data_IF_588569592930
#
_entry.id   IF_588569592930
#
_cell.length_a   1.000
_cell.length_b   1.000
_cell.length_c   1.000
_cell.angle_alpha   90.00
_cell.angle_beta   90.00
_cell.angle_gamma   90.00
#
_symmetry.space_group_name_H-M   'P 1'
#
loop_
_entity.id
_entity.type
_entity.pdbx_description
1 polymer ?
#
# COMPACT_ATOMS: atom_id res chain seq x y z
N UNK A 1 31.80 -27.72 -6.28
CA UNK A 1 31.09 -27.16 -7.29
C UNK A 1 30.78 -27.92 -8.41
N UNK A 2 28.88 -27.45 -8.31
CA UNK A 2 28.16 -28.25 -9.39
C UNK A 2 28.23 -27.92 -10.69
N UNK A 3 29.01 -29.02 -11.48
CA UNK A 3 28.97 -28.94 -13.19
C UNK A 3 27.71 -29.35 -13.73
N UNK A 4 27.63 -28.48 -14.48
CA UNK A 4 26.52 -28.79 -15.40
C UNK A 4 27.01 -28.44 -16.99
N UNK A 5 27.06 -28.94 -17.75
CA UNK A 5 27.77 -29.34 -19.20
C UNK A 5 28.86 -28.60 -19.42
N UNK A 6 30.29 -28.93 -18.88
CA UNK A 6 31.41 -28.80 -18.91
C UNK A 6 31.49 -27.04 -18.92
N UNK A 7 31.00 -25.90 -18.05
CA UNK A 7 30.80 -24.30 -18.59
C UNK A 7 30.93 -24.04 -16.85
N UNK A 8 31.83 -23.68 -16.52
CA UNK A 8 32.28 -22.89 -14.93
C UNK A 8 31.10 -22.03 -14.89
N UNK A 9 29.88 -22.13 -14.06
CA UNK A 9 29.06 -21.39 -14.04
C UNK A 9 29.88 -20.68 -13.22
N UNK A 10 30.21 -19.44 -13.14
CA UNK A 10 31.08 -18.35 -12.00
C UNK A 10 30.31 -16.81 -11.80
N UNK A 11 28.89 -17.05 -11.59
CA UNK A 11 28.51 -16.15 -10.66
C UNK A 11 28.29 -16.56 -9.45
N UNK A 12 29.40 -16.29 -8.94
CA UNK A 12 29.07 -15.73 -7.39
C UNK A 12 27.41 -15.27 -6.84
N UNK A 13 26.56 -16.12 -5.99
CA UNK A 13 25.65 -15.61 -5.59
C UNK A 13 25.66 -14.12 -5.29
N UNK A 14 25.15 -13.16 -4.97
CA UNK A 14 25.61 -11.85 -4.61
C UNK A 14 25.20 -12.22 -3.12
N UNK A 15 26.04 -11.38 -2.05
CA UNK A 15 26.10 -11.77 -0.93
C UNK A 15 24.12 -11.20 -0.37
N UNK A 16 23.60 -10.16 -1.35
CA UNK A 16 22.43 -9.76 -1.29
C UNK A 16 20.97 -10.80 -1.80
N UNK A 17 21.93 -11.82 -1.84
CA UNK A 17 21.24 -12.85 -2.37
C UNK A 17 21.20 -14.29 -1.27
N UNK A 18 21.99 -14.23 -0.96
CA UNK A 18 21.82 -14.84 0.32
C UNK A 18 21.20 -14.80 1.58
N UNK A 19 20.19 -14.70 1.42
CA UNK A 19 19.41 -13.65 2.68
C UNK A 19 18.53 -14.89 3.04
N UNK A 20 18.31 -15.37 4.36
CA UNK A 20 17.20 -16.68 4.55
C UNK A 20 15.66 -15.71 4.08
N UNK A 21 14.61 -16.77 3.51
CA UNK A 21 14.10 -16.26 2.96
C UNK A 21 12.74 -16.00 4.10
N UNK A 22 12.26 -15.25 4.05
CA UNK A 22 10.83 -14.48 5.27
C UNK A 22 10.23 -15.84 5.38
N UNK A 23 9.34 -15.97 6.28
CA UNK A 23 8.24 -16.75 6.74
C UNK A 23 7.34 -17.23 5.53
N UNK A 24 6.59 -15.64 5.25
CA UNK A 24 5.41 -15.86 3.95
C UNK A 24 6.51 -16.44 2.85
N UNK A 25 7.75 -15.93 2.39
CA UNK A 25 8.40 -16.91 1.18
C UNK A 25 8.82 -18.41 1.52
N UNK A 26 8.61 -18.88 2.45
CA UNK A 26 8.47 -20.21 3.01
C UNK A 26 7.61 -20.69 2.85
N UNK A 27 6.40 -20.24 3.51
CA UNK A 27 5.20 -20.53 3.31
C UNK A 27 4.76 -20.58 1.89
N UNK A 28 4.75 -20.34 0.94
CA UNK A 28 4.63 -19.82 -0.60
C UNK A 28 5.34 -20.76 -1.04
N UNK A 29 6.88 -20.50 -1.13
CA UNK A 29 7.32 -21.76 -1.52
C UNK A 29 6.69 -23.37 -0.52
N UNK A 30 6.51 -23.33 0.68
CA UNK A 30 5.76 -24.69 1.06
C UNK A 30 4.53 -24.91 -0.01
N UNK A 31 3.77 -23.66 -0.24
CA UNK A 31 2.56 -24.03 -1.00
C UNK A 31 2.94 -24.45 -2.42
N UNK A 32 3.37 -23.46 -2.97
CA UNK A 32 3.39 -24.62 -4.30
C UNK A 32 4.51 -25.66 -4.59
N UNK A 33 5.32 -26.13 -3.90
CA UNK A 33 5.83 -27.74 -3.72
C UNK A 33 5.05 -28.46 -3.14
N UNK A 34 3.78 -28.34 -2.15
CA UNK A 34 2.93 -29.20 -1.56
C UNK A 34 2.54 -29.75 -2.78
N UNK A 35 1.36 -28.24 -3.66
CA UNK A 35 0.23 -28.39 -4.82
C UNK A 35 1.02 -29.18 -6.33
N UNK A 36 2.34 -29.07 -6.65
CA UNK A 36 2.82 -29.83 -7.03
C UNK A 36 2.91 -31.69 -6.54
N UNK A 37 3.60 -31.38 -5.80
CA UNK A 37 3.43 -33.53 -5.12
C UNK A 37 2.24 -33.88 -4.78
N UNK A 38 1.38 -33.31 -4.53
CA UNK A 38 -0.21 -33.46 -4.87
C UNK A 38 -1.10 -33.73 -6.23
N UNK A 39 -0.08 -32.85 -7.30
CA UNK A 39 -0.61 -33.10 -8.38
C UNK A 39 0.25 -34.64 -9.09
N UNK A 40 1.71 -34.30 -8.73
CA UNK A 40 2.61 -35.83 -9.15
C UNK A 40 1.70 -37.39 -8.33
N UNK A 41 1.13 -36.98 -7.21
CA UNK A 41 0.25 -38.65 -6.45
C UNK A 41 -0.92 -38.57 -6.96
N UNK A 42 -1.55 -37.39 -7.32
CA UNK A 42 -2.98 -37.17 -7.68
C UNK A 42 -2.96 -38.13 -9.48
N UNK A 43 -1.60 -38.28 -10.25
CA UNK A 43 -2.00 -38.55 -11.51
C UNK A 43 -0.86 -40.24 -11.55
N UNK A 44 -0.66 -40.87 -10.37
CA UNK A 44 -0.15 -41.60 -10.44
C UNK A 44 1.95 -41.77 -9.93
N UNK A 45 2.07 -40.73 -10.57
CA UNK A 45 3.70 -40.34 -10.31
C UNK A 45 4.25 -40.17 -9.12
N UNK A 46 3.07 -40.52 -8.14
CA UNK A 46 4.31 -40.22 -6.86
C UNK A 46 3.17 -41.08 -5.77
N UNK A 47 3.66 -42.19 -5.19
CA UNK A 47 3.01 -43.48 -4.22
C UNK A 47 2.15 -42.66 -3.03
N UNK A 48 3.49 -41.60 -2.37
CA UNK A 48 2.76 -40.77 -0.99
C UNK A 48 3.26 -39.59 -0.79
N UNK A 49 2.53 -38.67 -0.70
CA UNK A 49 3.42 -37.38 -0.33
C UNK A 49 4.19 -37.07 0.78
N UNK A 50 5.46 -36.59 0.72
CA UNK A 50 6.02 -36.92 1.69
C UNK A 50 5.50 -35.78 2.74
N UNK A 51 5.88 -35.87 4.00
CA UNK A 51 5.41 -34.66 5.02
C UNK A 51 6.71 -33.84 5.95
N UNK A 52 6.47 -32.56 5.61
CA UNK A 52 7.53 -32.30 6.47
C UNK A 52 7.12 -30.68 7.50
N UNK A 53 7.81 -30.28 8.40
CA UNK A 53 7.75 -29.00 9.50
C UNK A 53 7.20 -27.92 8.09
N UNK A 54 5.83 -27.72 8.82
CA UNK A 54 5.42 -26.11 8.23
C UNK A 54 6.25 -25.05 9.20
N UNK A 55 7.00 -24.25 8.67
CA UNK A 55 7.45 -22.80 9.16
C UNK A 55 6.39 -22.30 9.74
N UNK A 56 6.52 -21.83 11.09
CA UNK A 56 5.21 -21.20 11.25
C UNK A 56 5.45 -19.73 10.85
N UNK A 57 4.00 -19.39 10.41
CA UNK A 57 4.23 -18.18 10.49
C UNK A 57 4.20 -16.82 10.81
N UNK A 58 5.30 -15.98 11.22
CA UNK A 58 5.87 -14.88 12.38
C UNK A 58 5.02 -13.61 11.49
N UNK A 59 3.84 -13.36 11.38
CA UNK A 59 3.23 -12.49 11.01
C UNK A 59 3.26 -10.64 11.56
N UNK A 60 4.03 -10.26 10.94
CA UNK A 60 4.46 -9.18 11.84
C UNK A 60 3.15 -8.26 11.27
N UNK A 61 2.99 -7.07 11.67
CA UNK A 61 1.91 -6.32 11.44
C UNK A 61 2.99 -4.99 10.57
N UNK A 62 2.19 -4.56 9.34
CA UNK A 62 3.16 -3.60 8.29
C UNK A 62 3.54 -2.36 9.09
N UNK A 63 4.49 -1.57 8.72
CA UNK A 63 4.64 -0.74 8.77
C UNK A 63 3.91 0.51 8.93
N UNK A 64 3.11 1.55 9.82
CA UNK A 64 2.72 2.67 9.71
C UNK A 64 3.39 4.06 10.33
N UNK A 65 2.56 5.37 10.02
CA UNK A 65 3.04 6.20 10.73
C UNK A 65 2.46 6.85 11.88
N UNK A 66 3.15 7.70 12.69
CA UNK A 66 2.65 8.28 13.93
C UNK A 66 2.22 9.90 12.71
N UNK A 67 1.08 10.41 13.72
CA UNK A 67 0.90 12.06 13.22
C UNK A 67 2.66 12.95 12.81
N UNK A 68 2.97 12.99 13.79
CA UNK A 68 4.55 13.73 13.69
C UNK A 68 5.17 13.16 12.43
N UNK A 69 5.81 11.65 12.19
CA UNK A 69 6.26 11.28 11.73
C UNK A 69 5.49 11.26 9.89
N UNK A 70 4.41 11.40 9.47
CA UNK A 70 3.46 11.54 8.31
C UNK A 70 3.33 13.14 8.32
N UNK A 71 3.41 13.67 9.30
CA UNK A 71 3.80 15.39 8.86
C UNK A 71 5.02 15.80 8.29
N UNK A 72 6.11 15.50 9.25
CA UNK A 72 7.53 15.50 8.70
C UNK A 72 7.54 14.71 6.89
N UNK A 73 6.89 13.59 6.51
CA UNK A 73 6.72 13.22 5.31
C UNK A 73 6.36 13.78 4.58
N UNK A 74 4.79 14.31 4.65
CA UNK A 74 4.49 15.53 3.73
C UNK A 74 4.65 16.73 3.81
N UNK A 75 5.21 17.24 4.46
CA UNK A 75 6.20 18.56 4.52
C UNK A 75 7.39 18.71 3.20
N UNK A 76 8.18 17.67 3.71
CA UNK A 76 9.52 16.92 2.87
C UNK A 76 9.11 16.63 1.77
N UNK A 77 7.84 16.17 1.16
CA UNK A 77 7.08 15.84 -0.04
C UNK A 77 7.02 17.43 -0.63
N UNK A 78 6.43 18.02 0.14
CA UNK A 78 5.81 19.36 -0.77
C UNK A 78 6.75 20.34 -0.83
N UNK A 79 8.06 20.54 -0.22
CA UNK A 79 9.26 20.88 -0.52
C UNK A 79 10.02 20.77 -0.86
N UNK A 80 9.86 19.43 -1.25
CA UNK A 80 10.73 18.66 -2.58
C UNK A 80 9.93 18.93 -4.24
N UNK A 81 8.90 19.50 -4.22
CA UNK A 81 8.14 20.10 -5.38
C UNK A 81 8.26 21.02 -5.76
N UNK A 82 8.92 22.28 -5.00
CA UNK A 82 9.73 23.58 -5.23
C UNK A 82 11.17 23.51 -5.67
N UNK A 83 11.67 22.43 -5.12
CA UNK A 83 13.36 22.06 -5.30
C UNK A 83 13.56 23.02 -6.70
N UNK A 84 14.75 24.04 -6.63
CA UNK A 84 15.51 24.41 -7.52
C UNK A 84 15.94 23.53 -8.47
N UNK A 85 16.37 24.07 -9.97
CA UNK A 85 16.86 22.83 -11.00
C UNK A 85 16.09 21.52 -11.33
N UNK A 86 14.81 21.68 -11.03
CA UNK A 86 14.18 20.66 -11.51
C UNK A 86 13.79 20.37 -13.12
N UNK A 87 13.98 19.41 -13.73
CA UNK A 87 13.19 18.95 -14.92
C UNK A 87 11.68 18.71 -14.58
N UNK A 88 11.07 18.88 -16.14
CA UNK A 88 9.38 18.97 -16.45
C UNK A 88 9.23 17.11 -15.42
N UNK A 89 10.09 16.20 -15.79
CA UNK A 89 9.66 14.62 -15.19
C UNK A 89 9.72 14.77 -14.11
N UNK A 90 10.83 15.55 -13.53
CA UNK A 90 11.20 15.35 -11.75
C UNK A 90 9.85 16.11 -11.07
N UNK A 91 9.56 17.35 -11.85
CA UNK A 91 8.78 17.71 -11.07
C UNK A 91 7.41 17.67 -11.47
N UNK A 92 6.84 16.51 -11.93
CA UNK A 92 6.12 16.25 -12.26
C UNK A 92 5.68 14.66 -11.20
N UNK A 93 6.83 13.90 -11.12
CA UNK A 93 6.96 12.60 -10.34
C UNK A 93 7.22 13.30 -8.91
N UNK A 94 7.34 14.32 -8.46
CA UNK A 94 7.44 15.09 -7.51
C UNK A 94 5.89 15.34 -7.00
N UNK A 95 5.00 16.44 -7.69
CA UNK A 95 3.80 16.67 -7.81
C UNK A 95 2.96 15.14 -7.22
N UNK A 96 3.27 13.94 -8.61
CA UNK A 96 2.68 13.07 -7.98
C UNK A 96 2.72 12.24 -7.15
N UNK A 97 3.56 11.79 -6.39
CA UNK A 97 4.18 11.18 -5.42
C UNK A 97 3.72 11.67 -4.18
N UNK A 98 3.36 13.05 -3.67
CA UNK A 98 2.99 13.90 -2.63
C UNK A 98 1.28 13.92 -2.89
N UNK A 99 0.55 13.96 -4.07
CA UNK A 99 -0.89 13.94 -4.19
C UNK A 99 -1.33 12.55 -4.15
N UNK A 100 -0.27 11.16 -4.56
CA UNK A 100 -0.74 9.55 -4.07
C UNK A 100 -0.70 9.56 -2.88
N UNK A 101 0.63 10.18 -1.96
CA UNK A 101 0.42 9.62 -0.96
C UNK A 101 -0.76 10.81 0.49
N UNK A 102 -0.97 11.67 -0.09
CA UNK A 102 -2.33 12.13 0.27
C UNK A 102 -3.11 11.56 0.05
N UNK A 103 -3.69 11.18 -0.98
CA UNK A 103 -5.35 10.24 -1.57
C UNK A 103 -4.78 9.13 -0.68
N UNK A 104 -3.61 8.28 -0.47
CA UNK A 104 -3.52 7.25 0.33
C UNK A 104 -4.38 7.49 1.98
N UNK A 105 -3.62 8.37 2.08
CA UNK A 105 -4.24 8.50 3.43
C UNK A 105 -5.36 8.65 3.99
N UNK A 106 -6.07 9.66 2.57
CA UNK A 106 -7.85 9.76 2.90
C UNK A 106 -8.74 8.73 2.20
N UNK A 107 -7.83 7.75 1.33
CA UNK A 107 -8.77 6.90 0.73
C UNK A 107 -8.73 5.69 1.71
N UNK A 108 -7.72 5.20 2.00
CA UNK A 108 -7.49 3.93 2.49
C UNK A 108 -7.45 2.68 1.79
N UNK A 109 -7.46 2.97 0.65
CA UNK A 109 -7.03 2.25 -0.84
C UNK A 109 -5.45 1.02 -0.41
N UNK A 110 -5.72 0.02 -1.38
CA UNK A 110 -4.22 -0.59 -1.41
C UNK A 110 -3.64 0.37 -2.44
N UNK A 111 -2.52 0.59 -2.35
CA UNK A 111 -1.69 0.98 -3.49
C UNK A 111 -1.76 0.84 -4.80
N UNK A 112 -2.28 -0.43 -5.03
CA UNK A 112 -2.72 -1.47 -6.53
C UNK A 112 -3.72 -0.76 -7.20
N UNK A 113 -4.57 -0.66 -6.11
CA UNK A 113 -5.89 -0.25 -6.31
C UNK A 113 -6.10 0.97 -6.70
N UNK A 114 -5.56 2.21 -5.82
CA UNK A 114 -5.28 3.59 -6.28
C UNK A 114 -4.87 3.63 -7.83
N UNK A 115 -3.58 3.03 -8.06
CA UNK A 115 -2.93 2.92 -9.08
C UNK A 115 -3.50 2.81 -10.76
N UNK A 116 -4.45 1.63 -10.16
CA UNK A 116 -5.28 1.38 -11.16
C UNK A 116 -6.32 2.46 -11.51
N UNK A 117 -6.93 3.27 -10.41
CA UNK A 117 -7.79 3.97 -10.80
C UNK A 117 -8.07 4.58 -12.12
N UNK A 118 -8.91 4.67 -13.15
CA UNK A 118 -9.23 5.73 -13.37
C UNK A 118 -9.86 6.81 -13.37
N UNK A 119 -10.29 8.00 -14.48
CA UNK A 119 -11.30 8.99 -14.12
C UNK A 119 -12.50 8.52 -14.26
N UNK A 120 -13.00 7.36 -15.07
CA UNK A 120 -13.97 6.85 -15.28
C UNK A 120 -14.95 6.33 -14.09
N UNK A 121 -13.83 5.88 -13.30
CA UNK A 121 -14.23 5.20 -11.86
C UNK A 121 -14.80 6.07 -10.68
N UNK A 122 -13.83 7.49 -11.05
CA UNK A 122 -14.29 8.61 -9.86
C UNK A 122 -15.91 9.15 -10.36
N UNK A 123 -16.84 9.10 -9.13
CA UNK A 123 -18.24 8.76 -9.40
C UNK A 123 -18.69 10.29 -8.69
N UNK A 124 -19.47 11.22 -9.09
CA UNK A 124 -20.48 12.31 -8.27
C UNK A 124 -19.42 13.46 -8.26
N UNK A 125 -18.16 12.92 -8.38
CA UNK A 125 -17.03 14.29 -8.11
C UNK A 125 -16.64 15.46 -9.29
N UNK A 126 -16.40 16.55 -8.83
CA UNK A 126 -16.21 17.47 -9.98
C UNK A 126 -15.30 18.37 -9.83
N UNK A 127 -14.04 18.49 -10.60
CA UNK A 127 -12.89 19.49 -10.77
C UNK A 127 -12.96 20.33 -10.22
N UNK A 128 -13.59 21.28 -10.18
CA UNK A 128 -14.22 23.02 -9.91
C UNK A 128 -14.48 23.11 -8.79
N UNK A 129 -15.14 21.92 -7.71
CA UNK A 129 -15.92 21.99 -6.80
C UNK A 129 -15.25 20.56 -5.56
N UNK A 130 -15.06 21.11 -4.66
CA UNK A 130 -14.48 20.09 -3.06
C UNK A 130 -16.25 19.58 -2.98
N UNK A 131 -16.40 18.39 -3.08
CA UNK A 131 -17.83 17.14 -2.97
C UNK A 131 -17.25 16.07 -2.49
N UNK A 132 -18.54 15.65 -1.66
CA UNK A 132 -18.32 13.91 -1.27
C UNK A 132 -18.29 13.12 -2.92
N UNK A 133 -17.61 12.20 -3.07
CA UNK A 133 -17.66 11.25 -4.16
C UNK A 133 -17.03 10.18 -3.72
N UNK A 134 -17.52 8.90 -4.55
CA UNK A 134 -17.14 7.74 -4.44
C UNK A 134 -16.32 7.27 -5.56
N UNK A 135 -15.42 6.31 -5.18
CA UNK A 135 -14.26 5.34 -5.50
C UNK A 135 -15.25 3.96 -6.31
N UNK A 136 -15.24 3.32 -7.95
CA UNK A 136 -15.33 2.32 -8.16
C UNK A 136 -14.31 1.89 -8.29
N UNK A 137 -13.40 0.31 -7.32
CA UNK A 137 -12.43 0.08 -7.06
C UNK A 137 -12.72 -1.25 -7.25
N UNK A 138 -11.48 -1.64 -8.02
CA UNK A 138 -11.03 -3.19 -8.21
C UNK A 138 -9.75 -3.72 -8.34
N UNK A 139 -9.79 -4.71 -7.12
CA UNK A 139 -8.57 -5.45 -7.28
C UNK A 139 -8.76 -6.84 -7.20
N UNK A 140 -7.92 -7.87 -7.35
CA UNK A 140 -8.15 -9.28 -7.19
C UNK A 140 -9.35 -9.48 -7.26
N UNK A 141 -10.12 -9.18 -8.58
CA UNK A 141 -11.11 -9.98 -8.56
C UNK A 141 -12.74 -9.68 -8.04
N UNK A 142 -12.26 -8.46 -7.33
CA UNK A 142 -13.17 -8.08 -6.98
C UNK A 142 -13.63 -6.31 -6.77
N UNK A 143 -15.05 -5.96 -6.94
CA UNK A 143 -15.22 -4.86 -7.26
C UNK A 143 -16.33 -4.51 -5.76
N UNK A 144 -15.64 -3.29 -5.52
CA UNK A 144 -16.05 -2.45 -4.44
C UNK A 144 -16.75 -0.55 -4.50
N UNK A 145 -17.57 -0.18 -4.10
CA UNK A 145 -17.72 1.43 -3.56
C UNK A 145 -16.67 1.65 -2.67
N UNK A 146 -15.58 2.31 -2.55
CA UNK A 146 -15.29 3.04 -1.58
C UNK A 146 -15.82 3.80 -1.39
N UNK A 147 -15.40 4.85 -0.16
CA UNK A 147 -16.27 6.16 0.43
C UNK A 147 -14.60 6.96 0.94
N UNK A 148 -13.98 7.69 0.27
CA UNK A 148 -12.44 8.30 0.94
C UNK A 148 -13.05 9.66 1.89
N UNK A 149 -12.06 10.14 2.78
CA UNK A 149 -12.72 11.49 2.97
C UNK A 149 -12.66 12.73 1.84
N UNK A 150 -13.46 13.27 2.53
CA UNK A 150 -13.51 14.46 1.95
C UNK A 150 -12.29 15.41 0.93
N UNK A 151 -11.30 15.37 1.84
CA UNK A 151 -10.34 16.38 1.78
C UNK A 151 -9.29 15.41 0.11
N UNK A 152 -9.67 13.87 0.49
CA UNK A 152 -9.19 13.60 -1.16
C UNK A 152 -9.40 13.91 -2.41
N UNK A 153 -11.16 14.86 -2.47
CA UNK A 153 -11.27 15.47 -3.57
C UNK A 153 -10.10 16.54 -3.79
N UNK A 154 -9.36 17.40 -2.90
CA UNK A 154 -8.39 18.68 -3.18
C UNK A 154 -7.17 17.30 -4.05
N UNK A 155 -6.77 15.73 -3.37
CA UNK A 155 -5.92 15.16 -4.55
C UNK A 155 -5.95 14.69 -5.36
N UNK A 156 -7.47 14.66 -6.20
CA UNK A 156 -8.33 14.48 -7.29
C UNK A 156 -7.70 15.85 -8.20
N UNK A 157 -8.56 16.78 -8.15
CA UNK A 157 -7.95 18.14 -8.53
C UNK A 157 -6.54 18.47 -8.59
N UNK A 158 -5.72 18.69 -7.73
CA UNK A 158 -4.10 18.21 -8.06
C UNK A 158 -3.80 17.20 -8.83
N UNK A 159 -4.12 16.39 -9.04
CA UNK A 159 -3.65 14.72 -10.24
C UNK A 159 -4.28 15.69 -11.20
N UNK A 160 -5.89 16.35 -11.42
CA UNK A 160 -6.13 16.76 -12.94
C UNK A 160 -5.48 17.87 -13.53
N UNK A 161 -5.03 19.12 -12.38
CA UNK A 161 -3.99 20.14 -12.57
C UNK A 161 -2.76 19.73 -12.85
N UNK A 162 -2.41 18.19 -12.99
CA UNK A 162 -1.21 18.05 -12.90
C UNK A 162 -1.23 17.35 -14.37
N UNK A 163 -1.80 16.62 -14.65
CA UNK A 163 -2.35 16.12 -15.96
C UNK A 163 -2.51 17.42 -17.01
N UNK A 164 -3.11 17.73 -16.69
CA UNK A 164 -3.92 19.23 -17.48
C UNK A 164 -2.35 20.06 -18.28
N UNK A 165 -1.65 20.42 -17.16
CA UNK A 165 -0.39 21.48 -17.15
C UNK A 165 0.63 20.15 -17.82
N UNK A 166 0.51 18.84 -17.46
CA UNK A 166 1.85 18.17 -18.51
C UNK A 166 1.39 17.95 -20.04
N UNK A 167 0.29 17.27 -20.29
CA UNK A 167 -0.43 16.94 -21.43
C UNK A 167 -1.11 18.00 -22.71
N UNK A 168 -1.51 19.09 -21.97
CA UNK A 168 -2.01 20.19 -22.51
C UNK A 168 -3.58 20.16 -22.82
N UNK A 169 -3.61 19.15 -22.20
CA UNK A 169 -5.44 18.59 -22.38
C UNK A 169 -6.07 18.45 -20.82
N UNK A 170 -7.30 18.09 -20.78
CA UNK A 170 -8.48 17.29 -19.78
C UNK A 170 -7.78 15.80 -20.15
N UNK A 171 -7.86 15.21 -18.99
CA UNK A 171 -7.62 13.97 -18.78
C UNK A 171 -9.17 13.26 -19.01
N UNK A 172 -8.86 12.00 -20.64
CA UNK A 172 -10.24 11.20 -20.80
C UNK A 172 -10.61 10.67 -19.54
N UNK A 173 -11.89 10.20 -19.45
CA UNK A 173 -12.47 9.35 -18.56
C UNK A 173 -11.61 7.63 -18.57
N UNK A 174 -10.93 7.18 -19.58
CA UNK A 174 -9.74 5.93 -19.56
C UNK A 174 -8.60 6.33 -18.94
N UNK A 175 -7.73 7.83 -19.19
CA UNK A 175 -7.05 8.04 -18.41
C UNK A 175 -6.74 7.24 -17.07
N UNK A 176 -5.19 6.70 -16.14
CA UNK A 176 -5.21 6.43 -15.11
C UNK A 176 -5.14 7.96 -14.48
N UNK A 177 -5.64 8.16 -13.33
CA UNK A 177 -5.70 9.08 -12.24
C UNK A 177 -4.29 9.08 -11.77
N UNK A 178 -3.69 8.15 -11.67
CA UNK A 178 -2.18 8.37 -11.24
C UNK A 178 -1.11 7.39 -12.11
N UNK A 179 -1.23 8.22 -13.83
CA UNK A 179 -0.32 7.76 -14.20
C UNK A 179 0.58 8.56 -14.33
N UNK A 180 1.82 8.36 -15.07
CA UNK A 180 3.11 8.54 -15.33
C UNK A 180 3.38 9.41 -16.74
N UNK A 181 4.34 10.45 -17.09
CA UNK A 181 4.41 10.66 -18.17
C UNK A 181 4.17 10.09 -19.42
N UNK A 182 3.79 9.30 -19.77
CA UNK A 182 3.73 8.35 -20.75
C UNK A 182 1.82 7.67 -21.10
N UNK A 183 1.00 8.50 -19.52
CA UNK A 183 -0.52 8.24 -19.66
C UNK A 183 -0.23 7.24 -19.14
N UNK A 184 0.62 6.25 -18.56
CA UNK A 184 0.19 4.78 -18.14
C UNK A 184 0.74 4.85 -16.90
N UNK A 185 -0.49 4.10 -16.54
CA UNK A 185 -0.35 3.25 -14.78
C UNK A 185 1.29 3.51 -14.20
N UNK A 186 1.68 4.29 -13.17
CA UNK A 186 2.67 4.20 -12.73
C UNK A 186 3.42 3.34 -11.44
N UNK A 187 4.25 2.63 -11.76
CA UNK A 187 4.95 1.69 -10.89
C UNK A 187 6.36 2.16 -9.94
N UNK A 188 6.84 3.13 -9.90
CA UNK A 188 7.87 4.09 -9.18
C UNK A 188 7.16 4.49 -8.12
N UNK A 189 6.00 4.71 -7.51
CA UNK A 189 5.33 4.94 -6.28
C UNK A 189 6.33 4.97 -5.01
N UNK A 190 6.92 3.52 -5.08
CA UNK A 190 7.24 2.71 -3.78
C UNK A 190 8.89 3.54 -3.82
N UNK A 191 9.47 3.43 -4.98
CA UNK A 191 10.82 4.47 -5.61
C UNK A 191 11.17 5.99 -4.92
N UNK A 192 9.71 6.57 -5.54
CA UNK A 192 9.82 7.67 -4.95
C UNK A 192 9.66 8.14 -3.72
N UNK A 193 8.45 7.72 -3.13
CA UNK A 193 8.93 7.35 -1.58
C UNK A 193 9.79 7.04 -0.90
N UNK A 194 10.21 6.34 -1.12
CA UNK A 194 11.87 5.71 -0.27
C UNK A 194 12.98 7.16 -0.20
N UNK A 195 12.52 7.69 -1.36
CA UNK A 195 13.80 8.99 -1.73
C UNK A 195 13.35 10.29 -0.67
N UNK A 196 12.08 10.31 -0.39
CA UNK A 196 11.59 11.33 0.64
C UNK A 196 11.87 10.51 2.23
N UNK A 197 11.62 9.44 2.16
CA UNK A 197 11.70 8.73 3.80
C UNK A 197 13.20 8.71 3.94
N UNK A 198 14.07 8.31 2.94
CA UNK A 198 15.42 8.70 2.84
C UNK A 198 16.01 9.52 3.45
N UNK A 199 15.52 10.72 2.80
CA UNK A 199 15.77 12.57 3.52
C UNK A 199 15.43 12.60 4.82
N UNK A 200 14.10 12.37 5.22
CA UNK A 200 13.46 12.60 6.97
C UNK A 200 13.95 11.16 7.57
N UNK A 201 14.98 10.70 7.28
CA UNK A 201 15.15 9.43 8.22
C UNK A 201 13.94 8.49 9.08
N UNK A 202 13.28 8.63 7.72
CA UNK A 202 11.91 7.56 7.84
C UNK A 202 11.76 6.28 7.57
N UNK A 203 12.85 5.88 7.00
CA UNK A 203 12.56 4.43 6.43
C UNK A 203 12.32 3.24 6.50
N UNK A 204 12.28 3.19 8.38
CA UNK A 204 11.33 2.40 8.73
C UNK A 204 10.85 2.79 10.29
N UNK A 205 9.77 2.01 10.94
CA UNK A 205 9.05 2.08 11.70
C UNK A 205 9.75 1.92 13.16
N UNK A 206 9.05 2.06 14.53
CA UNK A 206 10.30 2.22 16.32
C UNK A 206 10.21 0.46 15.94
N UNK A 207 9.79 -0.46 15.23
CA UNK A 207 10.53 -1.66 15.00
C UNK A 207 11.45 -2.04 13.98
N UNK A 208 11.48 -0.84 13.19
CA UNK A 208 13.11 -1.19 12.22
C UNK A 208 12.05 -2.05 10.81
N UNK A 209 11.00 -2.31 11.11
CA UNK A 209 10.05 -3.00 9.98
C UNK A 209 10.30 -1.42 8.90
N UNK A 210 10.25 -2.13 7.75
CA UNK A 210 10.94 -1.03 6.03
C UNK A 210 9.31 -0.44 5.67
N UNK A 211 9.03 0.77 6.13
CA UNK A 211 8.03 1.37 5.34
C UNK A 211 7.99 1.01 3.71
N UNK A 212 6.48 1.18 3.10
CA UNK A 212 6.18 1.14 1.79
C UNK A 212 5.04 1.88 1.55
N UNK A 213 4.35 2.07 -0.07
CA UNK A 213 3.14 2.61 0.10
C UNK A 213 1.82 2.25 0.53
N UNK A 214 2.13 0.91 1.26
CA UNK A 214 1.05 0.52 2.07
C UNK A 214 1.19 1.36 3.25
N UNK A 215 2.00 1.53 4.47
CA UNK A 215 2.39 2.32 5.17
C UNK A 215 0.97 3.78 5.16
N UNK A 216 0.97 4.26 3.86
CA UNK A 216 -0.33 5.07 4.39
C UNK A 216 -2.03 4.58 4.65
N UNK A 217 -1.99 3.43 3.66
CA UNK A 217 -3.13 2.55 4.50
C UNK A 217 -3.19 1.88 6.32
N UNK A 218 -1.98 1.59 6.58
CA UNK A 218 -1.51 1.07 7.30
C UNK A 218 -2.28 2.24 8.49
N UNK A 219 -1.74 3.26 8.17
CA UNK A 219 -1.90 4.85 8.93
C UNK A 219 -3.62 5.18 8.89
N UNK A 220 -4.01 4.75 7.85
CA UNK A 220 -5.68 5.37 7.45
C UNK A 220 -6.80 4.67 8.20
N UNK A 221 -6.23 2.92 7.97
CA UNK A 221 -6.85 2.15 9.19
C UNK A 221 -6.73 2.02 10.87
N UNK A 222 -5.40 2.24 11.00
CA UNK A 222 -5.31 2.62 12.50
C UNK A 222 -6.45 3.95 13.39
N UNK A 223 -6.50 5.40 12.25
CA UNK A 223 -6.84 6.55 12.50
C UNK A 223 -8.42 6.17 12.72
N UNK A 224 -8.41 5.37 11.54
CA UNK A 224 -10.77 4.90 11.98
C UNK A 224 -10.56 4.36 13.48
N UNK A 225 -9.91 3.23 13.74
CA UNK A 225 -10.00 2.88 14.14
C UNK A 225 -9.63 3.57 16.32
N UNK A 226 -9.00 4.53 15.80
CA UNK A 226 -8.64 5.46 17.08
C UNK A 226 -10.20 6.28 17.32
N UNK A 227 -10.80 6.74 15.86
CA UNK A 227 -11.72 7.64 16.11
C UNK A 227 -13.10 6.62 16.12
N UNK A 228 -12.65 5.20 16.67
CA UNK A 228 -13.93 4.57 16.99
C UNK A 228 -15.06 3.71 15.73
N UNK A 229 -14.47 4.12 14.65
CA UNK A 229 -15.03 3.48 13.40
C UNK A 229 -15.25 1.95 13.85
N UNK A 230 -16.96 1.53 13.61
CA UNK A 230 -16.53 0.00 13.40
C UNK A 230 -16.04 -0.63 12.71
N UNK A 231 -15.27 -1.87 12.82
CA UNK A 231 -14.20 -2.77 12.39
C UNK A 231 -15.05 -3.18 10.83
N UNK A 232 -16.18 -3.84 10.58
CA UNK A 232 -17.14 -4.61 10.01
C UNK A 232 -16.93 -3.03 8.66
N UNK A 233 -17.66 -2.09 9.20
CA UNK A 233 -17.14 -0.67 7.93
C UNK A 233 -16.22 -0.40 7.55
N UNK A 234 -14.90 -0.50 8.48
CA UNK A 234 -13.49 -0.26 7.89
C UNK A 234 -13.27 -1.36 7.00
N UNK A 235 -13.38 -2.83 7.32
CA UNK A 235 -13.22 -3.95 6.67
C UNK A 235 -13.28 -3.61 5.33
N UNK A 236 -15.18 -3.21 4.94
CA UNK A 236 -15.96 -2.94 4.05
C UNK A 236 -15.22 -1.80 3.18
N UNK A 237 -14.84 -0.90 3.75
CA UNK A 237 -14.74 0.56 2.83
C UNK A 237 -13.26 -0.26 2.12
N UNK A 238 -12.16 -0.33 2.94
CA UNK A 238 -10.73 -1.19 2.76
C UNK A 238 -11.24 -2.29 1.67
N UNK A 239 -11.98 -3.08 1.05
CA UNK A 239 -11.99 -4.29 1.06
C UNK A 239 -11.17 -5.11 1.76
N UNK A 240 -11.09 -5.28 2.84
CA UNK A 240 -10.33 -6.57 3.54
C UNK A 240 -11.51 -7.55 4.38
N UNK A 241 -10.85 -8.44 5.17
CA UNK A 241 -11.56 -8.94 6.38
C UNK A 241 -11.48 -8.17 7.73
N UNK A 242 -12.32 -8.39 8.29
CA UNK A 242 -12.36 -7.80 9.96
C UNK A 242 -11.20 -8.73 10.72
N UNK A 243 -11.39 -9.92 10.51
CA UNK A 243 -10.31 -10.68 11.38
C UNK A 243 -9.24 -10.23 10.69
N UNK A 244 -8.78 -9.89 9.50
CA UNK A 244 -7.39 -9.35 9.12
C UNK A 244 -7.24 -8.13 9.98
N UNK A 245 -8.14 -7.31 9.67
CA UNK A 245 -8.29 -5.94 10.44
C UNK A 245 -7.64 -6.18 12.05
N UNK A 246 -8.68 -7.01 12.88
CA UNK A 246 -7.90 -7.57 14.23
C UNK A 246 -6.85 -7.96 14.39
N UNK A 247 -6.46 -8.81 13.44
CA UNK A 247 -5.03 -9.89 13.08
C UNK A 247 -3.66 -8.55 13.57
N UNK A 248 -4.14 -7.66 12.54
CA UNK A 248 -3.14 -6.47 12.35
C UNK A 248 -2.90 -5.40 13.07
N UNK A 249 -4.30 -5.03 13.79
CA UNK A 249 -4.39 -3.91 14.48
C UNK A 249 -4.94 -4.07 16.44
N UNK A 250 -4.97 -5.16 16.62
CA UNK A 250 -5.83 -5.15 17.77
C UNK A 250 -4.58 -4.88 19.15
N UNK A 251 -3.46 -4.77 18.74
CA UNK A 251 -2.61 -3.74 19.14
C UNK A 251 -2.78 -2.38 19.67
N UNK A 252 -4.04 -1.43 18.69
CA UNK A 252 -4.42 -0.07 19.57
C UNK A 252 -5.10 -0.58 20.35
N UNK A 253 -4.02 1.09 21.67
CA UNK A 253 -4.32 -0.05 23.35
C UNK A 253 -6.10 0.10 23.75
N UNK A 254 -5.95 -0.60 24.94
CA UNK A 254 -6.98 -0.61 25.56
C UNK A 254 -7.39 0.94 26.06
N UNK A 255 -6.19 1.83 26.23
CA UNK A 255 -6.34 3.14 26.77
C UNK A 255 -7.42 4.12 25.52
N UNK A 256 -7.68 3.43 23.96
CA UNK A 256 -8.79 4.09 23.28
C UNK A 256 -9.97 3.64 23.75
N UNK A 257 -10.19 2.31 24.37
CA UNK A 257 -11.41 1.73 24.86
C UNK A 257 -11.87 2.24 26.10
N UNK A 258 -11.03 3.01 27.24
CA UNK A 258 -10.97 3.04 28.46
C UNK A 258 -12.30 4.16 28.61
N UNK A 259 -12.89 5.21 28.18
CA UNK A 259 -14.20 5.21 28.60
C UNK A 259 -15.15 4.29 27.73
N UNK A 260 -14.91 3.55 27.06
CA UNK A 260 -16.05 2.42 26.75
C UNK A 260 -15.63 1.15 27.89
N UNK A 261 -14.81 1.26 28.61
CA UNK A 261 -14.53 -0.07 29.66
C UNK A 261 -14.63 0.29 30.84
N UNK A 262 -14.54 1.58 31.14
CA UNK A 262 -14.66 2.32 32.34
C UNK A 262 -16.22 2.72 32.18
N UNK A 263 -17.49 1.97 32.63
CA UNK A 263 -18.69 2.29 33.02
C UNK A 263 -18.75 3.93 33.61
N UNK A 264 -20.07 4.57 32.96
CA UNK A 264 -19.62 5.77 33.35
C UNK A 264 -19.96 6.09 34.45
N UNK A 265 -20.18 5.52 35.50
CA UNK A 265 -19.71 5.96 37.06
C UNK A 265 -18.71 5.65 37.56
N UNK A 266 -17.72 5.65 36.85
CA UNK A 266 -16.51 5.30 37.45
C UNK A 266 -15.44 6.37 36.57
N UNK A 267 -16.12 7.12 35.97
CA UNK A 267 -15.19 8.23 34.89
C UNK A 267 -14.71 8.57 35.96
N UNK A 268 -13.40 9.51 36.25
CA UNK A 268 -12.25 10.13 37.23
C UNK A 268 -11.83 11.52 36.16
#
# INVERSE_FOLDING_TARGET
MVNRLGRPVRRAIPQSAKVYPTSSTLEANHSATYLFLKWLHDNGHLRLIPTWDRPKPVSAARPSFTEAELSIYMQQAQADIIAPNLNQRERYDRVLIWAFSEFMVHSGLRPTEALRLKWKDVLDWDKDVLSDFKLLVHGKGKYRTAIPFPAASADLSTMWVLFETHFGHEPTRDDFVFCNTSRKKTEYTNVLMNRILEKTNLQTDYRGIRRTTYSFRHYYITKQLERGVDVYLIAKACGTSPEQIRKHYDHSSLDQYRDKLIPEAFRI
#
